data_IF_966029299267
#
_entry.id   IF_966029299267
#
_cell.length_a   1.000
_cell.length_b   1.000
_cell.length_c   1.000
_cell.angle_alpha   90.00
_cell.angle_beta   90.00
_cell.angle_gamma   90.00
#
_symmetry.space_group_name_H-M   'P 1'
#
loop_
_entity.id
_entity.type
_entity.pdbx_description
1 polymer ?
#
# COMPACT_ATOMS: atom_id res chain seq x y z
N UNK A 1 -5.21 -25.11 -14.26
CA UNK A 1 -4.39 -24.65 -13.20
C UNK A 1 -3.67 -25.30 -11.98
N UNK A 2 -2.23 -25.13 -12.45
CA UNK A 2 -1.73 -25.89 -11.56
C UNK A 2 -1.02 -25.63 -10.16
N UNK A 3 -1.24 -24.78 -9.82
CA UNK A 3 -0.83 -24.64 -8.35
C UNK A 3 -1.30 -22.79 -8.29
N UNK A 4 -1.52 -22.48 -6.61
CA UNK A 4 -1.88 -21.21 -6.61
C UNK A 4 -1.46 -21.05 -5.11
N UNK A 5 -0.36 -19.79 -4.58
CA UNK A 5 -0.34 -19.55 -3.51
C UNK A 5 -1.04 -19.00 -2.62
N UNK A 6 -0.74 -19.22 -1.45
CA UNK A 6 -1.71 -18.07 -0.35
C UNK A 6 -1.17 -16.79 -0.61
N UNK A 7 -2.57 -15.65 -0.63
CA UNK A 7 -2.32 -14.67 -0.40
C UNK A 7 -1.46 -13.93 0.56
N UNK A 8 -0.05 -13.06 -0.28
CA UNK A 8 0.42 -12.47 0.69
C UNK A 8 -0.12 -10.49 0.60
N UNK A 9 0.09 -10.08 1.59
CA UNK A 9 -0.25 -8.72 1.76
C UNK A 9 0.40 -8.23 0.63
N UNK A 10 -0.29 -6.95 -0.14
CA UNK A 10 0.24 -5.60 -1.15
C UNK A 10 1.08 -4.99 -0.80
N UNK A 11 1.53 -4.42 -1.62
CA UNK A 11 2.85 -3.28 -1.59
C UNK A 11 2.74 -2.32 -0.54
N UNK A 12 3.56 -1.68 0.13
CA UNK A 12 2.92 -0.50 1.39
C UNK A 12 3.38 0.60 0.86
N UNK A 13 3.22 1.96 1.09
CA UNK A 13 3.69 3.00 0.90
C UNK A 13 4.19 3.45 2.13
N UNK A 14 5.39 3.45 2.59
CA UNK A 14 6.53 4.14 3.83
C UNK A 14 6.91 5.47 3.64
N UNK A 15 6.51 6.25 4.82
CA UNK A 15 6.96 7.04 5.35
C UNK A 15 8.47 7.65 6.14
N UNK A 16 9.15 8.19 5.31
CA UNK A 16 9.78 8.37 6.38
C UNK A 16 10.00 9.54 7.76
N UNK A 17 10.37 8.87 8.76
CA UNK A 17 10.29 9.59 10.22
C UNK A 17 10.73 11.57 10.40
N UNK A 18 11.45 11.63 9.05
CA UNK A 18 12.09 13.37 8.92
C UNK A 18 10.99 13.96 8.15
N UNK A 19 10.11 13.47 7.54
CA UNK A 19 8.34 14.27 7.16
C UNK A 19 7.92 14.56 8.15
N UNK A 20 7.36 15.81 8.01
CA UNK A 20 6.70 16.48 8.87
C UNK A 20 5.32 15.76 9.36
N UNK A 21 4.94 15.35 10.25
CA UNK A 21 3.56 14.12 10.29
C UNK A 21 2.59 15.11 9.27
N UNK A 22 2.03 16.25 10.00
CA UNK A 22 0.93 17.08 8.89
C UNK A 22 1.30 16.49 7.20
N UNK A 23 2.06 16.49 6.67
CA UNK A 23 2.62 16.74 5.27
C UNK A 23 2.21 14.70 4.81
N UNK A 24 2.71 14.51 6.02
CA UNK A 24 1.93 12.22 5.99
C UNK A 24 0.37 12.64 5.54
N UNK A 25 0.16 12.95 6.71
CA UNK A 25 -1.49 12.93 6.47
C UNK A 25 -2.02 13.76 5.60
N UNK A 26 -1.66 14.58 4.66
CA UNK A 26 -2.02 15.41 4.24
C UNK A 26 -1.98 14.67 2.28
N UNK A 27 -0.87 13.84 2.70
CA UNK A 27 -0.51 12.60 1.40
C UNK A 27 -1.20 11.54 1.55
N UNK A 28 -1.32 10.96 2.54
CA UNK A 28 -2.33 10.00 3.05
C UNK A 28 -3.92 9.89 2.72
N UNK A 29 -4.36 11.32 3.36
CA UNK A 29 -5.82 11.12 2.88
C UNK A 29 -6.06 11.04 1.38
N UNK A 30 -4.96 11.83 0.26
CA UNK A 30 -4.83 12.49 -1.15
C UNK A 30 -4.72 10.88 -1.87
N UNK A 31 -4.27 10.12 -1.00
CA UNK A 31 -3.58 8.52 -1.44
C UNK A 31 -5.41 7.82 -1.73
N UNK A 32 -6.38 7.79 -0.10
CA UNK A 32 -6.71 7.27 0.07
C UNK A 32 -8.15 7.37 -0.84
N UNK A 33 -8.32 9.01 -1.27
CA UNK A 33 -9.17 9.18 -1.59
C UNK A 33 -9.20 9.20 -3.06
N UNK A 34 -8.07 8.55 -3.85
CA UNK A 34 -8.04 8.64 -5.38
C UNK A 34 -8.92 8.27 -6.22
N UNK A 35 -9.69 6.58 -5.20
CA UNK A 35 -10.92 6.48 -6.64
C UNK A 35 -12.05 7.04 -6.63
N UNK A 36 -12.39 8.08 -5.63
CA UNK A 36 -13.24 9.02 -5.36
C UNK A 36 -13.26 10.19 -6.71
N UNK A 37 -12.03 10.21 -7.05
CA UNK A 37 -11.48 11.24 -7.71
C UNK A 37 -11.57 10.72 -9.21
N UNK A 38 -11.70 11.85 -10.47
CA UNK A 38 -11.29 11.41 -11.74
C UNK A 38 -10.49 11.02 -11.96
N UNK A 39 -9.46 12.25 -11.67
CA UNK A 39 -8.04 12.07 -11.83
C UNK A 39 -6.86 10.83 -11.69
N UNK A 40 -7.93 10.74 -10.29
CA UNK A 40 -7.24 9.52 -9.37
C UNK A 40 -7.09 8.39 -9.90
N UNK A 41 -8.58 8.52 -10.49
CA UNK A 41 -9.25 7.09 -10.83
C UNK A 41 -8.11 7.07 -12.21
N UNK A 42 -7.48 7.64 -13.10
CA UNK A 42 -6.72 7.70 -14.13
C UNK A 42 -5.57 7.40 -13.85
N UNK A 43 -5.20 8.19 -12.94
CA UNK A 43 -3.70 7.60 -12.55
C UNK A 43 -3.95 6.13 -12.16
N UNK A 44 -4.81 6.07 -11.24
CA UNK A 44 -5.14 4.38 -10.84
C UNK A 44 -4.88 3.14 -11.98
N UNK A 45 -5.66 3.66 -13.07
CA UNK A 45 -5.69 2.49 -14.00
C UNK A 45 -4.90 2.46 -15.27
N UNK A 46 -3.87 3.66 -15.02
CA UNK A 46 -2.62 3.49 -15.38
C UNK A 46 -1.75 2.77 -14.81
N UNK A 47 -1.35 1.76 -13.73
CA UNK A 47 -0.63 1.45 -12.71
C UNK A 47 -1.72 0.28 -12.87
N UNK A 48 -2.78 -0.07 -13.35
CA UNK A 48 -3.63 -1.45 -13.12
C UNK A 48 -3.90 -1.62 -11.76
N UNK A 49 -4.30 -0.65 -10.41
CA UNK A 49 -4.37 -0.82 -9.34
C UNK A 49 -5.78 -0.21 -9.28
N UNK A 50 -6.58 -0.75 -8.62
CA UNK A 50 -7.82 -0.78 -7.92
C UNK A 50 -8.32 0.83 -7.08
N UNK A 51 -7.73 0.69 -6.02
CA UNK A 51 -7.49 1.83 -4.96
C UNK A 51 -6.66 1.89 -4.00
N UNK A 52 -6.20 2.86 -3.48
CA UNK A 52 -5.26 2.56 -2.53
C UNK A 52 -5.94 2.59 -1.33
N UNK A 53 -5.28 1.78 -0.09
CA UNK A 53 -7.00 1.74 0.64
C UNK A 53 -5.15 1.72 2.67
N UNK A 54 -5.83 2.13 3.26
CA UNK A 54 -5.72 1.87 4.62
C UNK A 54 -4.89 1.04 5.15
N UNK A 55 -3.55 0.91 5.45
CA UNK A 55 -2.93 -0.43 6.21
C UNK A 55 -2.08 0.17 7.59
N UNK A 56 -2.54 -1.36 8.34
CA UNK A 56 -1.65 -1.01 9.60
C UNK A 56 -0.33 -2.00 9.44
N UNK A 57 0.38 -1.70 10.84
CA UNK A 57 1.33 -2.28 10.81
C UNK A 57 1.78 -3.48 10.81
N UNK A 58 0.25 -4.61 11.46
CA UNK A 58 0.36 -5.48 12.13
C UNK A 58 -0.30 -6.76 10.52
N UNK A 59 -0.67 -5.63 9.68
CA UNK A 59 -1.40 -6.04 7.99
C UNK A 59 -0.16 -7.23 7.45
N UNK A 60 1.11 -6.76 8.01
CA UNK A 60 2.03 -7.50 7.54
C UNK A 60 3.42 -7.92 8.38
N UNK A 61 2.35 -8.67 9.08
CA UNK A 61 3.06 -9.81 10.88
C UNK A 61 3.23 -11.04 9.96
N UNK A 62 2.55 -11.62 8.84
CA UNK A 62 2.61 -12.79 8.01
C UNK A 62 3.67 -12.48 6.88
N UNK A 63 4.44 -11.47 6.74
CA UNK A 63 5.52 -12.02 6.22
C UNK A 63 6.74 -11.86 7.29
N UNK A 64 6.62 -10.93 8.37
CA UNK A 64 7.46 -11.18 9.34
C UNK A 64 8.07 -12.67 9.80
N UNK A 65 6.45 -13.31 10.14
CA UNK A 65 7.01 -14.64 10.02
C UNK A 65 8.00 -15.59 9.40
N UNK A 66 7.75 -15.26 7.97
CA UNK A 66 8.57 -15.86 6.92
C UNK A 66 9.88 -15.74 7.14
N UNK A 67 10.45 -15.34 8.45
CA UNK A 67 12.14 -15.14 9.06
C UNK A 67 12.85 -14.94 7.75
N UNK A 68 12.40 -13.93 6.58
CA UNK A 68 13.08 -13.75 5.51
C UNK A 68 14.79 -13.25 5.62
N UNK A 69 15.98 -14.07 5.41
CA UNK A 69 17.26 -13.41 5.80
C UNK A 69 17.69 -12.66 4.21
N UNK A 70 17.93 -11.53 4.35
CA UNK A 70 18.12 -10.46 3.89
C UNK A 70 19.90 -10.83 3.39
N UNK A 71 20.43 -11.37 2.45
CA UNK A 71 21.87 -11.61 1.79
C UNK A 71 22.49 -10.67 1.84
#
# INVERSE_FOLDING_TARGET
MLWKSDPLPPFAYAAHPRVPPKAIESIQRALLEMDGNPEGRTLLAALNVKAIVAAKDSDYDVMRKMKLKLE
#
